data_IF_264063274655
#
_entry.id   IF_264063274655
#
_cell.length_a   1.000
_cell.length_b   1.000
_cell.length_c   1.000
_cell.angle_alpha   90.00
_cell.angle_beta   90.00
_cell.angle_gamma   90.00
#
_symmetry.space_group_name_H-M   'P 1'
#
loop_
_entity.id
_entity.type
_entity.pdbx_description
1 polymer ?
#
# COMPACT_ATOMS: atom_id res chain seq x y z
N UNK A 1 18.59 -3.07 4.37
CA UNK A 1 17.70 -3.09 4.89
C UNK A 1 16.39 -2.66 4.27
N UNK A 2 15.52 -3.54 5.05
CA UNK A 2 14.36 -3.13 4.40
C UNK A 2 13.52 -1.83 4.87
N UNK A 3 13.13 -1.08 4.12
CA UNK A 3 12.50 -0.01 5.07
C UNK A 3 11.06 -0.73 4.31
N UNK A 4 10.74 -0.77 5.78
CA UNK A 4 8.95 -0.88 5.82
C UNK A 4 8.25 0.40 5.78
N UNK A 5 7.44 0.67 4.46
CA UNK A 5 6.63 1.59 4.30
C UNK A 5 6.29 2.11 6.08
N UNK A 6 5.72 3.04 6.16
CA UNK A 6 4.96 3.73 7.57
C UNK A 6 3.66 3.76 6.77
N UNK A 7 2.60 3.80 7.83
CA UNK A 7 1.22 3.76 7.43
C UNK A 7 0.58 4.05 6.62
N UNK A 8 0.99 5.75 6.55
CA UNK A 8 0.38 6.90 5.56
C UNK A 8 1.10 6.40 4.43
N UNK A 9 2.25 5.34 3.79
CA UNK A 9 2.70 5.60 2.32
C UNK A 9 2.22 4.37 2.09
N UNK A 10 1.56 3.47 3.25
CA UNK A 10 0.77 2.12 2.58
C UNK A 10 -0.79 2.15 2.02
N UNK A 11 -1.49 3.80 2.82
CA UNK A 11 -2.51 4.18 2.73
C UNK A 11 -2.55 5.06 1.36
N UNK A 12 -1.24 5.46 1.32
CA UNK A 12 -1.27 6.29 -0.14
C UNK A 12 -0.97 5.11 -1.54
N UNK A 13 -0.80 3.93 -1.02
CA UNK A 13 -0.73 2.87 -2.27
C UNK A 13 -1.68 2.54 -2.78
N UNK A 14 -2.83 2.37 -1.68
CA UNK A 14 -4.33 1.91 -1.55
C UNK A 14 -5.21 2.67 -2.56
N UNK A 15 -5.18 4.17 -1.65
CA UNK A 15 -5.70 4.65 -2.43
C UNK A 15 -5.23 5.12 -3.77
N UNK A 16 -4.10 5.03 -4.51
CA UNK A 16 -3.71 5.65 -5.85
C UNK A 16 -4.24 3.99 -6.79
N UNK A 17 -3.74 2.84 -5.71
CA UNK A 17 -4.33 1.81 -7.08
C UNK A 17 -6.39 1.61 -6.98
N UNK A 18 -6.62 2.12 -5.69
CA UNK A 18 -8.43 2.32 -5.81
C UNK A 18 -8.90 3.04 -7.02
N UNK A 19 -7.73 4.13 -7.50
CA UNK A 19 -8.05 5.39 -8.46
C UNK A 19 -7.56 4.65 -9.86
N UNK A 20 -7.40 3.39 -9.89
CA UNK A 20 -6.50 2.96 -10.77
C UNK A 20 -5.36 3.45 -12.16
N UNK A 21 -4.62 3.99 -10.92
CA UNK A 21 -3.19 3.61 -11.39
C UNK A 21 -2.46 2.49 -11.05
N UNK A 22 -1.46 2.46 -12.16
CA UNK A 22 -0.69 0.99 -12.03
C UNK A 22 0.68 1.13 -11.22
N UNK A 23 1.17 0.09 -10.95
CA UNK A 23 1.80 0.16 -9.53
C UNK A 23 3.09 0.63 -9.72
N UNK A 24 3.43 0.80 -11.69
CA UNK A 24 4.75 1.39 -12.11
C UNK A 24 4.51 2.75 -11.91
N UNK A 25 3.54 3.45 -11.72
CA UNK A 25 2.80 5.09 -11.58
C UNK A 25 2.95 4.91 -10.10
N UNK A 26 2.24 4.44 -9.86
CA UNK A 26 2.49 4.55 -8.03
C UNK A 26 4.15 4.46 -7.47
N UNK A 27 4.72 3.50 -7.61
CA UNK A 27 6.14 3.61 -7.63
C UNK A 27 7.16 5.19 -7.69
N UNK A 28 6.67 5.47 -9.18
CA UNK A 28 6.95 7.14 -9.26
C UNK A 28 6.26 7.93 -8.85
N UNK A 29 5.35 7.33 -8.13
CA UNK A 29 4.75 8.93 -7.18
C UNK A 29 5.32 8.96 -6.09
N UNK A 30 5.59 8.05 -5.13
CA UNK A 30 5.93 7.73 -4.02
C UNK A 30 7.34 7.45 -3.69
N UNK A 31 8.02 7.74 -5.06
CA UNK A 31 9.69 7.36 -4.81
C UNK A 31 10.07 6.16 -4.39
N UNK A 32 9.70 4.69 -5.07
CA UNK A 32 9.65 3.97 -4.11
C UNK A 32 9.58 3.06 -5.39
N UNK A 33 10.46 2.22 -5.31
CA UNK A 33 10.31 0.62 -6.98
C UNK A 33 9.12 -0.18 -7.25
N UNK A 34 8.68 -0.08 -8.24
CA UNK A 34 7.53 -1.04 -8.76
C UNK A 34 7.18 -2.28 -7.84
N UNK A 35 8.67 -2.60 -7.52
CA UNK A 35 8.73 -4.30 -6.85
C UNK A 35 8.21 -3.85 -5.39
N UNK A 36 8.77 -3.08 -4.80
CA UNK A 36 7.80 -2.56 -3.47
C UNK A 36 6.54 -2.36 -3.22
N UNK A 37 6.01 -1.59 -4.54
CA UNK A 37 4.07 -1.56 -4.65
C UNK A 37 3.94 -2.81 -4.81
N UNK A 38 4.45 -3.53 -5.44
CA UNK A 38 3.95 -4.77 -6.19
C UNK A 38 3.89 -5.82 -4.61
N UNK A 39 4.96 -5.99 -3.59
CA UNK A 39 4.87 -6.63 -2.58
C UNK A 39 3.65 -6.29 -1.48
N UNK A 40 3.82 -4.58 -1.24
CA UNK A 40 2.46 -4.44 -0.81
C UNK A 40 1.12 -4.92 -1.22
N UNK A 41 0.76 -4.82 -2.84
CA UNK A 41 0.02 -4.85 -3.49
C UNK A 41 -0.54 -6.78 -3.18
N UNK A 42 0.14 -7.52 -3.00
CA UNK A 42 0.13 -8.62 -2.80
C UNK A 42 0.07 -8.77 -1.11
N UNK A 43 0.48 -8.30 -0.49
CA UNK A 43 0.08 -8.19 1.10
C UNK A 43 -1.18 -8.07 1.04
N UNK A 44 -1.36 -6.99 0.59
CA UNK A 44 -3.21 -6.26 0.60
C UNK A 44 -4.09 -7.74 0.30
N UNK A 45 -3.56 -7.88 -0.65
CA UNK A 45 -4.94 -8.90 -1.58
C UNK A 45 -4.41 -10.38 -0.72
N UNK A 46 -3.37 -10.54 0.37
CA UNK A 46 -3.81 -11.71 1.36
C UNK A 46 -4.19 -12.16 2.40
N UNK A 47 -4.62 -10.52 2.90
CA UNK A 47 -5.00 -9.85 3.92
C UNK A 47 -6.72 -10.32 3.64
N UNK A 48 -7.31 -10.52 4.67
CA UNK A 48 -8.81 -11.13 4.98
C UNK A 48 -9.83 -9.31 4.51
N UNK A 49 -9.09 -8.26 4.05
CA UNK A 49 -9.67 -7.15 4.34
C UNK A 49 -9.63 -6.31 2.63
N UNK A 50 -10.67 -5.99 2.30
CA UNK A 50 -10.57 -5.41 0.80
C UNK A 50 -9.75 -3.98 1.05
N UNK A 51 -9.24 -3.61 -0.11
CA UNK A 51 -8.72 -2.42 0.09
C UNK A 51 -9.04 -0.82 0.62
N UNK A 52 -10.60 -0.50 0.15
CA UNK A 52 -11.58 0.14 1.24
C UNK A 52 -11.61 0.02 2.15
N UNK A 53 -11.88 -1.50 3.20
CA UNK A 53 -11.81 -1.98 4.12
C UNK A 53 -10.30 -1.14 4.97
N UNK A 54 -9.29 -1.24 4.68
CA UNK A 54 -8.04 -1.39 4.81
C UNK A 54 -8.17 0.50 5.15
N UNK A 55 -8.42 1.45 4.16
CA UNK A 55 -8.30 2.15 4.37
C UNK A 55 -8.91 3.24 5.29
N UNK A 56 -9.94 2.18 6.28
CA UNK A 56 -10.72 2.65 7.27
C UNK A 56 -10.17 2.33 8.57
N UNK A 57 -8.37 1.56 8.46
CA UNK A 57 -7.87 1.13 9.69
C UNK A 57 -7.17 2.39 10.44
N UNK A 58 -7.20 2.73 11.55
CA UNK A 58 -6.53 3.90 12.16
C UNK A 58 -4.90 3.29 11.45
N UNK A 59 -4.30 4.38 11.84
CA UNK A 59 -2.56 4.06 11.31
C UNK A 59 -1.51 3.14 12.29
N UNK A 60 -2.16 2.63 13.85
CA UNK A 60 -1.95 2.08 14.59
C UNK A 60 -1.99 0.24 13.89
N UNK A 61 -3.65 0.45 13.37
CA UNK A 61 -3.76 -1.28 12.90
C UNK A 61 -3.67 -1.21 11.56
N UNK A 62 -2.64 -0.24 10.80
CA UNK A 62 -2.08 -0.62 9.92
C UNK A 62 -0.95 -1.21 9.64
N UNK A 63 0.09 -1.24 11.13
CA UNK A 63 1.49 -1.25 11.80
C UNK A 63 1.53 -2.66 11.69
N UNK A 64 0.40 -3.20 11.71
CA UNK A 64 0.37 -4.77 12.44
C UNK A 64 0.47 -5.80 11.10
N UNK A 65 0.08 -5.30 10.14
CA UNK A 65 0.31 -5.78 8.94
C UNK A 65 1.63 -6.64 8.02
#
# INVERSE_FOLDING_TARGET
MANILDPMDLKQIITLHLDGVSNRRIGSILGISRNTVNTYMQLFAASEYSPGELLRFDTAALSEL
#
